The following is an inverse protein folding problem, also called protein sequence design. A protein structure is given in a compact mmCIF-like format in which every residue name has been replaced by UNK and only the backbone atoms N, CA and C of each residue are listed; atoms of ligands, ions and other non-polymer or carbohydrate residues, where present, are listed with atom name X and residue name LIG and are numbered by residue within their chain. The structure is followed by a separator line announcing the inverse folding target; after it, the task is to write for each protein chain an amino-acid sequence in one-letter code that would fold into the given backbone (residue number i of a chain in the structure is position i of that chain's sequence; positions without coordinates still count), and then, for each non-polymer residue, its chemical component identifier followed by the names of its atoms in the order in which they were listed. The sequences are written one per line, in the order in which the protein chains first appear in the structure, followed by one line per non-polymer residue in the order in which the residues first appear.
data_IF_622478585845
#
_entry.id   IF_622478585845
#
_cell.length_a   1.000
_cell.length_b   1.000
_cell.length_c   1.000
_cell.angle_alpha   90.00
_cell.angle_beta   90.00
_cell.angle_gamma   90.00
#
_symmetry.space_group_name_H-M   'P 1'
#
loop_
_entity.id
_entity.type
_entity.pdbx_description
1 polymer ?
#
# COMPACT_ATOMS: atom_id res chain seq x y z
N UNK A 1 4.50 -14.63 6.53
CA UNK A 1 3.44 -15.73 6.44
C UNK A 1 2.00 -14.88 6.64
N UNK A 2 1.69 -14.42 5.81
CA UNK A 2 0.13 -13.45 5.89
C UNK A 2 -0.45 -14.49 5.05
N UNK A 3 -1.67 -14.86 5.63
CA UNK A 3 -2.92 -16.30 5.55
C UNK A 3 -3.24 -15.73 4.19
N UNK A 4 -3.37 -16.31 2.94
CA UNK A 4 -4.17 -15.80 1.68
C UNK A 4 -5.85 -15.57 2.00
N UNK A 5 -6.07 -15.72 3.07
CA UNK A 5 -7.51 -15.56 3.61
C UNK A 5 -7.28 -14.31 4.49
N UNK A 6 -6.56 -13.53 4.27
CA UNK A 6 -6.51 -12.11 5.25
C UNK A 6 -6.88 -10.90 4.25
N UNK A 7 -5.90 -11.27 3.04
CA UNK A 7 -6.02 -10.14 1.93
C UNK A 7 -7.50 -10.00 1.30
N UNK A 8 -7.47 -8.27 1.27
CA UNK A 8 -8.92 -7.60 1.52
C UNK A 8 -8.73 -6.97 0.07
N UNK A 9 -9.13 -7.02 -0.73
CA UNK A 9 -8.95 -5.63 -1.86
C UNK A 9 -9.86 -4.54 -1.67
N UNK A 10 -9.05 -3.60 -1.49
CA UNK A 10 -9.56 -1.85 -1.50
C UNK A 10 -10.12 -1.45 -2.74
N UNK A 11 -11.00 -0.59 -3.35
CA UNK A 11 -10.87 0.43 -4.34
C UNK A 11 -10.42 1.21 -4.02
N UNK A 12 -9.35 1.92 -4.73
CA UNK A 12 -8.58 3.69 -4.07
C UNK A 12 -9.63 4.51 -3.78
N UNK A 13 -10.84 4.66 -4.48
CA UNK A 13 -11.61 5.61 -4.15
C UNK A 13 -11.91 5.76 -2.83
N UNK A 14 -11.98 4.89 -2.08
CA UNK A 14 -12.06 4.52 -0.78
C UNK A 14 -11.23 5.44 0.10
N UNK A 15 -10.51 5.49 -0.25
CA UNK A 15 -9.23 6.31 0.73
C UNK A 15 -9.38 7.78 0.71
N UNK A 16 -9.28 8.45 1.58
CA UNK A 16 -9.60 9.92 1.58
C UNK A 16 -8.26 10.62 2.37
N UNK A 17 -7.86 11.72 2.00
CA UNK A 17 -6.99 12.61 2.92
C UNK A 17 -5.15 11.78 2.05
N UNK A 18 -5.56 11.62 1.30
CA UNK A 18 -4.07 10.57 0.72
C UNK A 18 -2.75 11.73 0.96
N UNK A 19 -2.17 11.55 1.79
CA UNK A 19 -0.31 12.18 1.56
C UNK A 19 0.74 11.40 1.97
N UNK A 20 2.04 11.93 1.27
CA UNK A 20 3.21 11.62 1.48
C UNK A 20 3.32 12.06 2.81
N UNK A 21 3.84 10.90 3.21
CA UNK A 21 4.50 10.69 4.70
C UNK A 21 6.12 10.35 4.72
N UNK A 22 6.92 9.88 3.77
CA UNK A 22 7.44 9.53 3.28
C UNK A 22 8.32 9.09 1.98
N UNK A 23 9.42 9.81 1.06
CA UNK A 23 10.07 9.28 -0.13
C UNK A 23 11.41 8.59 0.14
N UNK A 24 11.51 7.16 -0.32
CA UNK A 24 12.87 6.81 -0.14
C UNK A 24 13.50 7.11 -1.66
N UNK A 25 14.99 6.04 -2.28
CA UNK A 25 15.22 6.04 -3.12
C UNK A 25 14.33 5.12 -4.08
N UNK A 26 13.74 3.92 -3.88
CA UNK A 26 12.72 3.18 -4.90
C UNK A 26 11.35 3.25 -4.28
N UNK A 27 10.51 4.04 -3.22
CA UNK A 27 9.36 3.62 -3.35
C UNK A 27 8.68 5.05 -2.13
N UNK A 28 7.56 5.45 -2.48
CA UNK A 28 6.98 6.30 -2.00
C UNK A 28 6.22 6.10 -0.61
N UNK A 29 5.89 6.33 0.22
CA UNK A 29 4.79 6.25 1.78
C UNK A 29 4.16 7.03 2.04
N UNK A 30 2.81 6.92 1.85
CA UNK A 30 1.75 7.88 2.04
C UNK A 30 0.90 7.12 3.43
N UNK A 31 0.35 8.38 3.77
CA UNK A 31 -1.06 7.63 4.76
C UNK A 31 -2.53 8.27 4.28
N UNK A 32 -2.99 7.22 4.32
CA UNK A 32 -4.78 7.87 4.00
C UNK A 32 -5.53 7.28 5.25
N UNK A 33 -7.11 7.89 4.82
CA UNK A 33 -7.78 7.51 5.92
C UNK A 33 -8.84 6.02 5.19
N UNK A 34 -8.99 5.10 5.35
CA UNK A 34 -10.04 4.27 4.93
C UNK A 34 -11.11 3.98 6.12
N UNK A 35 -12.57 4.19 6.11
CA UNK A 35 -13.08 4.03 6.95
C UNK A 35 -12.75 4.55 8.66
N UNK A 36 -12.59 5.62 8.59
CA UNK A 36 -12.25 5.88 9.73
C UNK A 36 -10.35 5.65 10.51
N UNK A 37 -10.28 4.84 9.47
CA UNK A 37 -9.02 4.25 10.42
C UNK A 37 -7.89 4.65 9.52
N UNK A 38 -6.74 4.91 9.84
CA UNK A 38 -5.21 5.49 9.41
C UNK A 38 -4.69 4.38 8.89
N UNK A 39 -4.46 4.36 7.32
CA UNK A 39 -3.46 3.03 6.45
C UNK A 39 -2.20 3.94 5.89
N UNK A 40 -1.52 3.26 5.93
CA UNK A 40 -0.16 3.08 5.43
C UNK A 40 -0.71 2.80 4.12
N UNK A 41 0.19 3.27 2.66
CA UNK A 41 0.11 3.22 1.66
C UNK A 41 1.14 2.89 1.00
N UNK A 42 2.10 2.30 0.22
CA UNK A 42 3.60 1.83 0.02
C UNK A 42 3.58 1.84 -1.67
N UNK A 43 4.10 3.10 -2.39
CA UNK A 43 4.36 2.72 -3.82
C UNK A 43 5.46 2.47 -4.31
N UNK A 44 5.81 1.49 -5.24
CA UNK A 44 7.10 1.43 -5.09
C UNK A 44 7.35 1.69 -7.08
N UNK A 45 8.45 2.50 -7.02
CA UNK A 45 9.12 3.00 -8.58
C UNK A 45 10.36 1.97 -8.77
N UNK A 46 9.57 0.66 -9.91
CA UNK A 46 10.76 0.01 -10.50
C UNK A 46 10.02 -1.13 -11.39
N UNK A 47 10.91 -1.76 -12.17
CA UNK A 47 10.66 -2.22 -13.28
C UNK A 47 11.01 -3.70 -13.44
N UNK A 48 10.42 -3.95 -12.06
CA UNK A 48 10.39 -5.61 -12.01
C UNK A 48 8.78 -5.76 -11.27
N UNK A 49 8.01 -6.59 -12.01
CA UNK A 49 7.02 -7.70 -11.30
C UNK A 49 6.88 -8.24 -9.84
N UNK A 50 7.55 -7.79 -8.90
CA UNK A 50 7.36 -8.17 -7.74
C UNK A 50 6.47 -7.65 -6.62
N UNK A 51 5.35 -7.69 -7.27
CA UNK A 51 3.33 -7.40 -6.59
C UNK A 51 3.37 -8.73 -6.38
N UNK A 52 3.41 -9.74 -6.85
CA UNK A 52 3.48 -10.92 -6.54
C UNK A 52 4.15 -11.25 -5.43
N UNK A 53 5.68 -11.71 -5.51
CA UNK A 53 6.60 -11.55 -3.85
C UNK A 53 6.30 -10.98 -3.03
N UNK A 54 5.87 -9.85 -3.07
CA UNK A 54 5.57 -8.67 -1.77
C UNK A 54 4.54 -9.31 -0.75
N UNK A 55 3.43 -10.05 -1.44
CA UNK A 55 2.19 -10.59 -0.69
C UNK A 55 2.15 -12.06 -0.63
N UNK A 56 3.62 -12.50 -0.61
CA UNK A 56 3.90 -13.95 -0.15
C UNK A 56 5.15 -13.55 1.07
N UNK A 57 5.67 -12.59 0.96
CA UNK A 57 6.23 -12.61 1.86
C UNK A 57 5.33 -12.59 3.89
#
# INVERSE_FOLDING_TARGET
FIKKSQLEWINFDQLKNIKIIGKGGSSTVYSAIYKNRTVALKEFFGTQDGSILFLEE
#
